data_IF_423678233259
#
_entry.id   IF_423678233259
#
_cell.length_a   1.000
_cell.length_b   1.000
_cell.length_c   1.000
_cell.angle_alpha   90.00
_cell.angle_beta   90.00
_cell.angle_gamma   90.00
#
_symmetry.space_group_name_H-M   'P 1'
#
loop_
_entity.id
_entity.type
_entity.pdbx_description
1 polymer ?
#
# COMPACT_ATOMS: atom_id res chain seq x y z
N UNK A 1 -35.61 2.46 17.26
CA UNK A 1 -34.33 1.99 17.10
C UNK A 1 -33.16 2.67 16.55
N UNK A 2 -32.19 2.77 17.39
CA UNK A 2 -30.77 3.45 16.94
C UNK A 2 -30.80 2.47 15.92
N UNK A 3 -30.63 3.76 14.63
CA UNK A 3 -29.74 3.12 13.52
C UNK A 3 -28.46 2.00 13.80
N UNK A 4 -28.30 1.02 12.92
CA UNK A 4 -26.92 0.35 13.63
C UNK A 4 -26.30 1.10 12.52
N UNK A 5 -24.98 1.37 13.26
CA UNK A 5 -23.57 2.17 12.83
C UNK A 5 -23.04 1.35 11.62
N UNK A 6 -23.43 2.05 10.51
CA UNK A 6 -22.61 1.35 9.10
C UNK A 6 -20.92 0.72 9.37
N UNK A 7 -20.44 -0.41 8.81
CA UNK A 7 -18.75 -1.13 9.36
C UNK A 7 -18.91 -0.64 8.40
N UNK A 8 -17.26 -0.24 8.04
CA UNK A 8 -16.72 -0.09 6.49
C UNK A 8 -15.16 -1.14 6.85
N UNK A 9 -14.81 -1.26 5.83
CA UNK A 9 -13.48 -2.27 5.67
C UNK A 9 -12.56 -1.17 6.65
N UNK A 10 -12.35 -0.09 6.67
CA UNK A 10 -11.30 1.32 7.54
C UNK A 10 -11.88 1.80 7.32
N UNK A 11 -11.64 2.54 8.73
CA UNK A 11 -11.58 3.84 9.45
C UNK A 11 -10.67 4.78 9.94
N UNK A 12 -11.05 6.44 9.36
CA UNK A 12 -9.59 7.02 9.55
C UNK A 12 -9.64 7.27 10.91
N UNK A 13 -8.03 7.01 11.23
CA UNK A 13 -7.76 7.11 12.81
C UNK A 13 -7.20 8.85 13.10
N UNK A 14 -7.76 9.66 14.05
CA UNK A 14 -7.54 10.92 13.78
C UNK A 14 -6.65 11.42 15.61
N UNK A 15 -5.87 12.03 15.50
CA UNK A 15 -4.91 12.55 16.69
C UNK A 15 -6.07 13.22 17.36
N UNK A 16 -6.22 13.57 18.65
CA UNK A 16 -6.38 14.47 19.30
C UNK A 16 -6.90 15.91 18.69
N UNK A 17 -7.68 17.03 18.13
CA UNK A 17 -8.04 17.84 17.72
C UNK A 17 -6.92 19.06 18.32
N UNK A 18 -7.00 19.19 19.74
CA UNK A 18 -5.71 19.73 20.23
C UNK A 18 -4.35 19.78 19.69
N UNK A 19 -4.32 18.46 19.29
CA UNK A 19 -2.91 18.55 18.98
C UNK A 19 -2.33 18.89 17.86
N UNK A 20 -3.52 18.93 16.81
CA UNK A 20 -3.99 19.65 15.28
C UNK A 20 -3.53 21.06 15.11
N UNK A 21 -4.56 21.82 16.32
CA UNK A 21 -4.59 22.80 16.27
C UNK A 21 -3.53 23.83 16.33
N UNK A 22 -2.56 23.70 16.70
CA UNK A 22 -0.88 24.45 16.82
C UNK A 22 -0.55 24.74 15.89
N UNK A 23 -0.94 23.67 14.60
CA UNK A 23 0.07 23.80 13.47
C UNK A 23 -1.18 24.47 12.72
N UNK A 24 -2.44 24.48 12.58
CA UNK A 24 -3.30 25.54 12.43
C UNK A 24 -3.05 26.62 12.24
N UNK A 25 -3.30 26.97 13.64
CA UNK A 25 -2.30 28.41 14.17
C UNK A 25 -1.34 28.73 13.18
N UNK A 26 -0.29 27.85 12.84
CA UNK A 26 1.08 28.45 12.73
C UNK A 26 1.06 28.55 11.28
N UNK A 27 -0.09 28.10 10.44
CA UNK A 27 -0.39 28.28 8.97
C UNK A 27 -0.85 29.63 8.71
N UNK A 28 -1.87 29.91 9.81
CA UNK A 28 -2.39 31.06 9.40
C UNK A 28 -1.57 32.08 9.57
N UNK A 29 -0.39 32.12 10.51
CA UNK A 29 0.69 33.04 10.57
C UNK A 29 1.37 33.45 9.55
N UNK A 30 2.20 32.14 9.38
CA UNK A 30 2.96 32.35 7.78
C UNK A 30 2.17 32.21 7.11
N UNK A 31 1.17 31.96 6.49
CA UNK A 31 1.08 31.94 5.36
C UNK A 31 1.23 31.23 4.09
N UNK A 32 1.86 29.89 4.57
CA UNK A 32 2.91 29.53 3.62
C UNK A 32 2.03 27.94 3.92
N UNK A 33 1.85 27.66 2.74
CA UNK A 33 0.87 26.57 2.64
C UNK A 33 0.93 24.93 1.55
N UNK A 34 2.08 25.49 1.42
CA UNK A 34 2.76 24.61 0.06
C UNK A 34 3.84 25.14 -0.59
N UNK A 35 4.52 23.87 -1.33
CA UNK A 35 6.01 24.45 -1.85
C UNK A 35 6.92 23.85 -0.86
N UNK A 36 6.77 23.03 -0.34
CA UNK A 36 8.20 22.14 0.57
C UNK A 36 8.52 22.95 1.53
N UNK A 37 7.18 23.98 2.52
CA UNK A 37 7.43 24.45 3.90
C UNK A 37 7.95 23.45 5.04
N UNK A 38 8.19 24.40 5.94
CA UNK A 38 8.02 24.29 7.19
C UNK A 38 8.24 22.58 7.98
N UNK A 39 6.41 22.27 7.80
CA UNK A 39 6.09 20.69 8.26
C UNK A 39 6.26 20.19 7.37
N UNK A 40 6.83 20.31 5.75
CA UNK A 40 6.88 19.04 5.02
C UNK A 40 8.51 18.96 5.14
N UNK A 41 9.09 19.75 5.37
CA UNK A 41 10.36 19.20 5.52
C UNK A 41 10.60 18.81 7.07
N UNK A 42 10.16 19.05 8.32
CA UNK A 42 9.59 18.76 9.17
C UNK A 42 9.09 16.86 9.03
N UNK A 43 8.17 16.82 8.75
CA UNK A 43 7.84 15.36 8.58
C UNK A 43 8.97 14.43 7.57
N UNK A 44 9.19 15.14 6.39
CA UNK A 44 10.55 14.33 5.51
C UNK A 44 11.54 14.25 6.86
N UNK A 45 11.99 14.73 7.90
CA UNK A 45 12.97 14.46 8.61
C UNK A 45 12.25 13.21 9.45
N UNK A 46 11.66 13.48 10.24
CA UNK A 46 10.96 12.56 11.34
C UNK A 46 10.22 10.72 10.40
N UNK A 47 9.74 11.41 9.50
CA UNK A 47 9.47 10.38 8.66
C UNK A 47 10.47 9.15 8.09
N UNK A 48 12.05 9.78 7.76
CA UNK A 48 12.70 8.88 7.40
C UNK A 48 13.52 8.37 8.77
N UNK A 49 13.17 9.24 10.07
CA UNK A 49 13.65 8.51 11.43
C UNK A 49 13.08 7.12 11.60
N UNK A 50 11.24 7.50 11.22
CA UNK A 50 10.78 6.41 12.10
C UNK A 50 10.97 5.16 11.27
N UNK A 51 10.63 5.66 9.62
CA UNK A 51 10.92 4.54 8.62
C UNK A 51 12.25 3.53 8.89
N UNK A 52 13.64 4.26 9.58
CA UNK A 52 14.63 3.32 9.24
C UNK A 52 14.94 3.85 8.20
N UNK A 53 14.81 5.18 6.85
CA UNK A 53 15.15 4.83 5.45
C UNK A 53 16.67 6.27 5.53
N UNK A 54 17.41 6.39 4.83
CA UNK A 54 18.27 6.95 4.66
C UNK A 54 17.64 8.33 3.74
N UNK A 55 16.82 8.24 2.94
CA UNK A 55 16.07 9.22 2.78
C UNK A 55 14.66 9.10 2.26
N UNK A 56 13.88 10.10 2.49
CA UNK A 56 12.64 10.40 1.75
C UNK A 56 11.91 11.04 1.05
N UNK A 57 11.23 11.04 0.12
CA UNK A 57 10.48 12.45 -0.74
C UNK A 57 9.10 12.43 -0.77
N UNK A 58 8.50 13.40 -0.52
CA UNK A 58 6.97 13.61 0.24
C UNK A 58 6.15 13.89 -1.57
N UNK A 59 4.88 13.12 -2.10
CA UNK A 59 4.40 13.85 -2.36
C UNK A 59 2.95 13.90 -2.42
N UNK A 60 2.22 15.05 -3.37
CA UNK A 60 0.67 14.58 -3.14
C UNK A 60 -0.12 13.59 -2.63
N UNK A 61 0.41 12.51 -3.49
CA UNK A 61 -0.80 11.17 -2.82
C UNK A 61 0.50 9.92 -3.54
N UNK A 62 0.47 8.62 -2.86
CA UNK A 62 1.00 7.74 -3.19
C UNK A 62 0.78 7.23 -4.67
N UNK A 63 0.00 7.39 -5.11
CA UNK A 63 -0.40 7.43 -6.85
C UNK A 63 0.66 8.29 -8.18
N UNK A 64 1.25 9.34 -7.59
CA UNK A 64 2.18 10.09 -8.35
C UNK A 64 3.33 10.13 -7.57
N UNK A 65 3.58 9.56 -6.42
CA UNK A 65 4.55 9.46 -6.03
C UNK A 65 5.43 8.18 -6.86
N UNK A 66 4.20 6.68 -7.42
CA UNK A 66 4.98 5.68 -7.87
C UNK A 66 5.16 5.94 -9.46
N UNK A 67 4.18 6.80 -9.80
CA UNK A 67 3.96 7.73 -11.36
C UNK A 67 5.65 8.42 -11.50
N UNK A 68 5.71 8.87 -10.77
CA UNK A 68 7.39 9.78 -10.85
C UNK A 68 8.54 9.15 -10.65
N UNK A 69 7.91 7.73 -9.24
CA UNK A 69 9.57 7.01 -9.29
C UNK A 69 9.52 6.08 -10.62
N UNK A 70 8.41 5.80 -11.13
CA UNK A 70 8.81 5.00 -12.54
C UNK A 70 9.87 5.95 -13.40
N UNK A 71 8.71 7.16 -13.77
CA UNK A 71 9.32 8.38 -14.65
C UNK A 71 11.07 8.49 -14.42
N UNK A 72 11.37 8.39 -13.29
CA UNK A 72 12.98 8.90 -13.01
C UNK A 72 13.56 7.51 -13.47
N UNK A 73 13.59 6.52 -13.86
CA UNK A 73 14.34 5.26 -14.37
C UNK A 73 14.25 5.97 -15.82
N UNK A 74 13.65 7.03 -16.20
CA UNK A 74 14.32 7.49 -18.12
C UNK A 74 14.57 6.25 -18.96
N UNK A 75 13.34 5.02 -18.98
CA UNK A 75 13.15 4.18 -19.80
C UNK A 75 12.02 3.39 -19.60
N UNK A 76 11.76 3.19 -21.29
CA UNK A 76 10.92 2.58 -21.63
C UNK A 76 10.83 0.93 -21.51
N UNK A 77 9.50 0.16 -21.67
CA UNK A 77 10.11 -1.23 -21.47
C UNK A 77 9.08 -2.22 -20.88
N UNK A 78 8.74 -2.91 -20.50
CA UNK A 78 8.39 -4.03 -19.89
C UNK A 78 8.43 -4.04 -18.45
N UNK A 79 7.66 -3.74 -17.12
CA UNK A 79 7.94 -3.91 -15.82
C UNK A 79 6.72 -4.59 -15.50
N UNK A 80 7.43 -6.11 -14.64
CA UNK A 80 7.29 -6.79 -13.94
C UNK A 80 6.05 -6.81 -12.66
N UNK A 81 5.00 -7.03 -12.57
CA UNK A 81 4.28 -6.68 -11.21
C UNK A 81 3.13 -7.86 -11.20
N UNK A 82 2.14 -7.74 -10.36
CA UNK A 82 1.02 -8.88 -10.46
C UNK A 82 -0.02 -8.10 -10.15
N UNK A 83 -0.91 -8.97 -10.98
CA UNK A 83 -2.51 -8.44 -11.36
C UNK A 83 -3.21 -8.42 -9.73
N UNK A 84 -2.61 -9.16 -8.70
CA UNK A 84 -3.26 -9.08 -7.71
C UNK A 84 -2.94 -8.18 -6.92
N UNK A 85 -3.84 -6.55 -7.16
CA UNK A 85 -3.12 -5.27 -6.73
C UNK A 85 -4.20 -4.54 -6.71
N UNK A 86 -4.27 -3.22 -6.07
CA UNK A 86 -5.12 -2.04 -6.70
C UNK A 86 -4.22 -1.65 -7.99
N UNK A 87 -5.43 -0.85 -8.70
CA UNK A 87 -5.35 -0.07 -9.78
C UNK A 87 -3.86 0.10 -10.16
N UNK A 88 -3.57 1.39 -8.99
CA UNK A 88 -3.01 2.60 -8.76
C UNK A 88 -1.40 2.03 -9.49
N UNK A 89 -1.29 0.37 -9.18
CA UNK A 89 0.18 -0.43 -9.47
C UNK A 89 0.13 -0.22 -10.86
N UNK A 90 -0.72 -0.86 -11.43
CA UNK A 90 -0.92 -1.06 -12.77
C UNK A 90 -0.91 0.05 -13.67
N UNK A 91 -1.63 1.49 -13.27
CA UNK A 91 -2.01 2.54 -13.85
C UNK A 91 -0.67 3.25 -13.74
N UNK A 92 0.44 3.58 -13.20
CA UNK A 92 1.47 4.52 -12.71
C UNK A 92 2.70 3.87 -13.59
N UNK A 93 2.44 1.91 -14.06
CA UNK A 93 3.25 1.60 -15.05
C UNK A 93 2.94 2.19 -16.53
N UNK A 94 1.23 2.07 -16.97
CA UNK A 94 1.18 2.12 -18.58
C UNK A 94 0.98 4.05 -18.51
N UNK A 95 0.89 4.80 -17.20
CA UNK A 95 0.25 6.27 -17.57
C UNK A 95 2.20 6.33 -17.92
N UNK A 96 3.38 5.66 -17.64
CA UNK A 96 4.62 5.70 -17.77
C UNK A 96 5.18 5.47 -19.21
N UNK A 97 3.87 4.78 -20.00
CA UNK A 97 4.21 4.28 -21.34
C UNK A 97 5.21 3.07 -20.95
N UNK A 98 4.92 2.46 -20.20
CA UNK A 98 5.36 0.90 -20.28
C UNK A 98 4.23 -0.05 -20.22
N UNK A 99 4.90 -1.41 -20.64
CA UNK A 99 4.20 -2.60 -20.43
C UNK A 99 4.18 -3.35 -19.29
N UNK A 100 3.04 -3.78 -18.27
CA UNK A 100 2.94 -4.06 -17.56
C UNK A 100 2.93 -6.10 -17.57
N UNK A 101 4.04 -6.53 -17.19
CA UNK A 101 3.87 -8.11 -17.28
C UNK A 101 3.65 -8.91 -15.84
N UNK A 102 2.03 -9.57 -16.13
CA UNK A 102 1.58 -10.20 -14.87
C UNK A 102 2.44 -11.23 -14.60
N UNK A 103 3.20 -11.04 -13.13
CA UNK A 103 3.21 -12.59 -12.56
C UNK A 103 2.54 -13.19 -11.84
N UNK A 104 2.64 -14.40 -11.33
CA UNK A 104 1.40 -15.34 -10.55
C UNK A 104 1.66 -14.80 -8.71
N UNK A 105 1.09 -14.89 -8.27
CA UNK A 105 1.27 -14.77 -6.30
C UNK A 105 1.84 -16.09 -5.86
N UNK A 106 2.58 -16.35 -4.87
CA UNK A 106 2.37 -17.27 -3.99
C UNK A 106 1.15 -17.84 -3.12
N UNK A 107 1.14 -18.87 -2.74
CA UNK A 107 -0.15 -19.39 -1.89
C UNK A 107 -0.51 -18.59 -0.58
N UNK A 108 0.63 -18.68 -0.02
CA UNK A 108 0.64 -18.20 1.56
C UNK A 108 0.97 -16.72 1.75
N UNK A 109 1.01 -15.85 1.33
CA UNK A 109 1.24 -14.37 1.58
C UNK A 109 0.79 -13.52 0.35
N UNK A 110 0.39 -13.86 -0.68
CA UNK A 110 -0.43 -13.71 -1.72
C UNK A 110 0.48 -12.58 -2.66
N UNK A 111 1.74 -12.57 -2.26
CA UNK A 111 3.04 -11.94 -2.43
C UNK A 111 3.15 -12.41 -4.32
N UNK A 112 3.90 -11.77 -4.91
CA UNK A 112 4.48 -12.25 -6.23
C UNK A 112 5.45 -13.22 -5.62
N UNK A 113 4.60 -14.42 -6.90
CA UNK A 113 5.99 -15.59 -6.63
C UNK A 113 7.15 -15.32 -7.76
N UNK A 114 8.25 -15.31 -6.34
CA UNK A 114 9.99 -14.94 -6.61
C UNK A 114 10.07 -16.56 -7.94
N UNK A 115 9.69 -18.03 -7.89
CA UNK A 115 10.14 -18.92 -8.60
C UNK A 115 9.87 -18.50 -9.90
N UNK A 116 8.24 -18.05 -10.31
CA UNK A 116 8.07 -17.37 -11.87
C UNK A 116 8.71 -16.52 -12.75
N UNK A 117 9.15 -15.85 -11.37
CA UNK A 117 9.41 -14.05 -11.95
C UNK A 117 11.04 -14.44 -13.29
N UNK A 118 11.97 -15.24 -12.85
CA UNK A 118 12.60 -15.22 -13.54
C UNK A 118 12.47 -15.56 -15.68
N UNK A 119 11.62 -16.47 -15.72
CA UNK A 119 11.00 -16.92 -16.74
C UNK A 119 10.15 -15.47 -17.35
N UNK A 120 9.76 -14.68 -16.64
CA UNK A 120 9.06 -13.36 -17.00
C UNK A 120 9.98 -12.19 -17.65
N UNK A 121 11.73 -12.37 -17.27
CA UNK A 121 12.57 -11.06 -17.69
C UNK A 121 12.88 -11.43 -19.26
N UNK A 122 12.47 -9.86 -19.59
CA UNK A 122 12.96 -10.21 -21.06
C UNK A 122 14.57 -9.42 -20.80
N UNK A 123 14.90 -8.75 -22.70
CA UNK A 123 15.56 -7.52 -22.80
C UNK A 123 14.95 -6.13 -22.72
N UNK A 124 13.55 -6.71 -22.42
CA UNK A 124 13.09 -5.15 -22.67
C UNK A 124 12.40 -5.01 -21.28
N UNK A 125 12.82 -5.98 -19.82
CA UNK A 125 12.55 -5.76 -18.87
C UNK A 125 13.63 -4.63 -18.29
N UNK A 126 12.56 -3.64 -17.65
CA UNK A 126 13.23 -2.20 -17.26
C UNK A 126 13.31 -2.03 -15.26
N UNK A 127 12.04 -2.77 -15.31
CA UNK A 127 11.76 -2.88 -13.44
C UNK A 127 11.32 -4.27 -13.14
N UNK A 128 10.86 -4.58 -11.88
CA UNK A 128 10.14 -5.08 -11.40
C UNK A 128 9.84 -4.30 -10.28
N UNK A 129 8.63 -4.38 -10.26
CA UNK A 129 7.43 -3.55 -9.56
C UNK A 129 6.41 -4.63 -8.32
N UNK A 130 6.81 -5.12 -7.60
CA UNK A 130 6.44 -6.18 -6.27
C UNK A 130 5.33 -5.03 -5.83
N UNK A 131 4.61 -5.99 -4.57
CA UNK A 131 3.44 -5.48 -3.77
C UNK A 131 3.48 -5.83 -3.16
N UNK A 132 4.12 -5.35 -1.70
CA UNK A 132 3.52 -5.87 -0.46
C UNK A 132 2.02 -5.90 0.35
N UNK A 133 1.80 -6.40 -1.16
CA UNK A 133 0.11 -6.79 -0.68
C UNK A 133 -0.47 -7.15 1.16
N UNK A 134 -1.41 -6.31 1.38
CA UNK A 134 -2.04 -6.64 3.01
C UNK A 134 -1.30 -6.26 4.23
N UNK A 135 0.05 -5.83 3.92
CA UNK A 135 1.28 -5.72 4.64
C UNK A 135 2.47 -7.04 4.93
N UNK A 136 1.44 -8.03 4.21
CA UNK A 136 2.73 -9.18 3.67
C UNK A 136 3.96 -8.69 3.35
N UNK A 137 5.14 -9.07 3.38
CA UNK A 137 6.68 -8.24 2.64
C UNK A 137 6.63 -9.98 1.94
N UNK A 138 6.84 -8.93 0.74
CA UNK A 138 7.91 -9.94 -0.83
C UNK A 138 9.18 -10.37 -0.36
N UNK A 139 9.25 -11.76 -0.80
CA UNK A 139 10.85 -12.49 -0.59
C UNK A 139 11.87 -11.22 -1.25
N UNK A 140 12.05 -10.46 -0.18
CA UNK A 140 13.10 -9.18 -0.81
C UNK A 140 14.47 -9.63 -0.69
N UNK A 141 14.76 -11.08 -0.05
CA UNK A 141 16.08 -11.39 -0.33
C UNK A 141 16.25 -12.05 -1.68
N UNK A 142 15.35 -12.55 -1.97
CA UNK A 142 15.11 -13.48 -3.63
C UNK A 142 14.98 -12.16 -4.49
N UNK A 143 14.43 -10.99 -4.46
CA UNK A 143 14.28 -9.75 -5.13
C UNK A 143 15.60 -8.98 -5.34
N UNK A 144 16.20 -9.33 -4.41
CA UNK A 144 17.96 -8.38 -4.41
C UNK A 144 18.38 -9.32 -4.85
N UNK A 145 18.54 -10.58 -5.12
CA UNK A 145 19.38 -11.61 -5.62
C UNK A 145 18.79 -11.92 -7.00
N UNK A 146 17.65 -11.06 -7.66
CA UNK A 146 17.47 -11.21 -9.07
C UNK A 146 17.81 -9.94 -9.52
N UNK A 147 17.60 -9.24 -8.93
CA UNK A 147 17.88 -7.57 -8.62
C UNK A 147 19.60 -7.57 -9.40
N UNK A 148 19.99 -7.76 -8.81
CA UNK A 148 21.29 -7.93 -9.28
C UNK A 148 21.94 -9.14 -10.40
N UNK A 149 21.70 -10.14 -10.23
CA UNK A 149 21.56 -11.30 -11.18
C UNK A 149 21.45 -10.45 -12.98
N UNK A 150 20.05 -9.83 -12.73
CA UNK A 150 19.86 -9.05 -14.13
C UNK A 150 19.87 -7.52 -14.40
N UNK A 151 20.33 -7.19 -13.52
CA UNK A 151 20.52 -5.59 -13.19
C UNK A 151 19.47 -4.73 -13.58
N UNK A 152 18.49 -5.28 -13.01
CA UNK A 152 17.01 -4.68 -12.77
C UNK A 152 16.94 -4.40 -11.87
N UNK A 153 16.21 -2.91 -11.65
CA UNK A 153 15.80 -2.12 -10.62
C UNK A 153 14.87 -2.62 -10.00
N UNK A 154 14.58 -2.83 -8.57
CA UNK A 154 13.03 -3.13 -7.58
C UNK A 154 12.82 -2.36 -7.05
N UNK A 155 11.26 -1.74 -7.43
CA UNK A 155 10.64 -1.13 -6.66
C UNK A 155 9.38 -1.29 -6.17
N UNK A 156 9.59 -1.24 -4.44
CA UNK A 156 8.28 -1.92 -3.75
C UNK A 156 6.84 -0.91 -3.99
N UNK A 157 5.78 -1.21 -3.96
CA UNK A 157 4.73 -0.76 -3.97
C UNK A 157 4.02 -1.30 -2.50
N UNK A 158 4.69 -0.46 -1.94
CA UNK A 158 4.67 -1.32 -0.24
C UNK A 158 3.33 -0.01 0.62
N UNK A 159 2.46 0.11 -0.20
CA UNK A 159 1.23 1.27 0.27
C UNK A 159 0.83 0.30 1.52
N UNK A 160 0.55 -0.73 2.05
CA UNK A 160 0.21 -1.43 2.57
C UNK A 160 1.08 -2.04 3.90
N UNK A 161 2.59 -1.33 3.80
CA UNK A 161 3.50 -1.85 4.56
C UNK A 161 4.38 -0.87 5.42
N UNK A 162 3.53 0.45 6.04
CA UNK A 162 3.80 1.52 6.42
C UNK A 162 4.25 1.04 8.07
N UNK A 163 5.17 1.31 8.27
CA UNK A 163 6.05 1.19 9.57
C UNK A 163 6.34 -0.36 9.95
N UNK A 164 5.80 -1.21 8.44
CA UNK A 164 6.52 -2.74 9.09
C UNK A 164 8.12 -3.26 9.12
N UNK A 165 8.99 -3.57 9.57
CA UNK A 165 10.00 -4.41 9.80
C UNK A 165 10.16 -5.84 9.61
N UNK A 166 11.23 -6.42 8.74
CA UNK A 166 11.38 -7.70 8.47
C UNK A 166 12.83 -8.03 9.23
N UNK A 167 13.06 -8.40 9.73
CA UNK A 167 14.49 -8.91 10.23
C UNK A 167 14.57 -7.74 11.20
N UNK A 168 14.08 -6.80 11.70
CA UNK A 168 14.21 -5.82 12.47
C UNK A 168 14.67 -4.49 11.39
N UNK A 169 14.95 -4.62 10.15
CA UNK A 169 14.88 -3.47 8.73
C UNK A 169 13.53 -2.80 8.65
N UNK A 170 13.50 -1.80 8.66
CA UNK A 170 12.52 -0.97 7.87
C UNK A 170 12.25 -1.43 6.29
N UNK A 171 10.59 -1.63 6.05
CA UNK A 171 10.47 -1.88 5.01
C UNK A 171 10.77 -0.81 3.41
N UNK A 172 10.75 0.32 3.90
CA UNK A 172 11.18 1.32 2.78
C UNK A 172 12.26 1.08 2.68
N UNK A 173 13.61 0.43 3.17
CA UNK A 173 14.82 0.03 3.12
C UNK A 173 15.23 -0.78 1.62
N UNK A 174 13.95 -1.89 1.32
CA UNK A 174 14.43 -2.60 0.45
C UNK A 174 14.21 -2.51 -0.92
N UNK A 175 15.19 -2.88 -2.25
CA UNK A 175 15.03 -2.36 -3.32
C UNK A 175 16.21 -1.03 -3.64
N UNK A 176 15.41 -0.47 -4.81
CA UNK A 176 16.13 0.38 -5.46
C UNK A 176 15.40 1.83 -4.60
N UNK A 177 13.76 1.38 -4.76
CA UNK A 177 12.76 2.32 -3.84
C UNK A 177 11.76 1.62 -3.12
N UNK A 178 11.05 2.17 -2.21
CA UNK A 178 9.91 1.90 -2.31
C UNK A 178 8.91 2.95 -1.98
N UNK A 179 7.34 2.51 -2.35
CA UNK A 179 6.79 3.68 -2.33
C UNK A 179 5.69 3.64 -1.59
N UNK A 180 4.88 4.49 -0.59
CA UNK A 180 4.51 4.44 0.55
C UNK A 180 2.96 5.25 -0.21
N UNK A 181 1.78 5.00 0.32
CA UNK A 181 0.63 6.19 0.22
C UNK A 181 -0.13 6.06 1.91
N UNK A 182 -0.36 7.44 1.79
CA UNK A 182 -0.89 8.02 3.18
C UNK A 182 -1.98 8.50 2.84
N UNK A 183 -2.94 8.13 2.20
CA UNK A 183 -4.34 8.14 1.60
C UNK A 183 -4.98 7.65 3.18
N UNK A 184 -6.26 8.82 3.86
CA UNK A 184 -6.91 8.53 4.58
C UNK A 184 -7.50 7.13 5.04
N UNK A 185 -7.48 6.46 4.23
CA UNK A 185 -7.71 4.93 4.48
C UNK A 185 -7.08 3.96 5.12
N UNK A 186 -5.11 4.43 4.71
CA UNK A 186 -5.04 3.53 5.46
C UNK A 186 -4.34 3.75 7.05
N UNK A 187 -2.87 2.49 6.95
CA UNK A 187 -2.88 2.33 8.53
C UNK A 187 -2.22 3.89 9.06
N UNK A 188 -1.31 4.54 8.44
CA UNK A 188 -0.90 5.24 8.29
C UNK A 188 -1.34 6.83 7.57
N UNK A 189 -2.10 7.94 7.85
CA UNK A 189 -2.26 9.19 6.89
C UNK A 189 -1.90 10.55 7.06
N UNK A 190 -1.79 11.07 6.17
CA UNK A 190 -1.59 12.39 6.00
C UNK A 190 -3.02 13.39 5.38
N UNK A 191 -4.22 12.43 5.51
CA UNK A 191 -5.02 12.87 4.81
C UNK A 191 -5.68 12.30 3.26
N UNK A 192 -4.21 13.23 2.63
CA UNK A 192 -3.90 12.74 1.33
C UNK A 192 -2.27 12.90 1.24
N UNK A 193 -1.55 11.89 0.93
CA UNK A 193 -0.12 12.13 1.01
C UNK A 193 0.19 10.62 0.15
N UNK A 194 1.67 10.69 0.00
CA UNK A 194 2.78 9.45 -0.47
C UNK A 194 4.19 9.92 -0.19
N UNK A 195 4.94 8.82 0.09
CA UNK A 195 6.21 8.65 -0.42
C UNK A 195 7.11 8.15 -1.35
N UNK A 196 8.30 8.35 -1.76
CA UNK A 196 9.51 7.71 -2.03
C UNK A 196 10.54 7.42 -1.00
N UNK A 197 10.58 6.13 -0.40
CA UNK A 197 11.82 5.86 0.54
C UNK A 197 12.88 5.33 -0.58
N UNK A 198 13.92 5.50 0.31
CA UNK A 198 15.47 5.09 -0.11
C UNK A 198 16.42 4.26 0.95
N UNK A 199 16.75 3.42 0.84
CA UNK A 199 17.38 2.53 2.16
C UNK A 199 19.14 2.99 1.92
N UNK A 200 19.13 3.70 0.43
CA UNK A 200 20.74 3.21 0.69
C UNK A 200 20.71 4.92 -0.03
N UNK A 201 21.86 5.93 0.33
CA UNK A 201 22.38 7.04 -0.17
C UNK A 201 22.51 6.84 -1.96
N UNK A 202 21.20 7.86 -2.51
CA UNK A 202 20.34 7.85 -4.14
C UNK A 202 20.66 9.43 -4.40
N UNK A 203 21.48 10.61 -4.33
CA UNK A 203 21.33 11.62 -4.49
C UNK A 203 21.20 12.06 -5.83
N UNK A 204 21.06 11.38 -7.03
CA UNK A 204 20.56 10.87 -8.59
C UNK A 204 19.11 11.13 -8.22
N UNK A 205 18.55 9.85 -7.41
CA UNK A 205 17.71 9.50 -7.55
C UNK A 205 16.47 10.47 -6.72
N UNK A 206 16.73 11.10 -6.13
CA UNK A 206 16.25 12.20 -4.63
C UNK A 206 16.23 13.53 -5.90
N UNK A 207 17.14 13.81 -6.21
CA UNK A 207 17.63 15.01 -7.38
C UNK A 207 16.36 15.26 -8.55
N UNK A 208 16.24 13.74 -9.16
CA UNK A 208 14.96 13.29 -10.15
C UNK A 208 13.62 13.55 -9.42
N UNK A 209 13.59 12.91 -8.10
CA UNK A 209 12.21 13.00 -7.32
C UNK A 209 11.83 14.31 -7.07
N UNK A 210 12.47 14.79 -6.73
CA UNK A 210 12.40 17.01 -6.04
C UNK A 210 12.41 17.19 -7.62
N UNK A 211 12.90 17.15 -8.54
CA UNK A 211 12.26 18.23 -10.04
C UNK A 211 11.37 17.54 -10.59
N UNK A 212 10.64 16.29 -10.56
CA UNK A 212 9.77 15.68 -11.81
C UNK A 212 8.56 15.88 -10.29
N UNK A 213 8.28 16.03 -9.27
CA UNK A 213 6.94 16.90 -8.57
C UNK A 213 6.98 18.48 -8.27
N UNK A 214 7.94 18.68 -8.70
CA UNK A 214 8.10 20.53 -8.68
C UNK A 214 8.09 21.28 -10.10
N UNK A 215 7.21 20.42 -11.36
CA UNK A 215 7.34 21.24 -12.73
C UNK A 215 9.00 20.86 -13.17
N UNK A 216 10.08 20.62 -12.85
CA UNK A 216 11.49 20.35 -13.38
C UNK A 216 12.16 21.61 -12.68
N UNK A 217 11.42 22.09 -12.16
CA UNK A 217 11.91 23.79 -11.16
C UNK A 217 12.81 23.36 -9.95
N UNK A 218 14.18 23.57 -10.83
CA UNK A 218 15.39 23.53 -9.50
C UNK A 218 15.84 25.25 -9.25
N UNK A 219 15.73 25.92 -9.62
CA UNK A 219 15.79 27.50 -9.88
C UNK A 219 15.15 28.44 -9.92
N UNK A 220 15.24 29.64 -9.76
CA UNK A 220 14.53 30.52 -10.64
C UNK A 220 14.38 30.75 -12.14
N UNK A 221 15.69 30.48 -12.41
CA UNK A 221 15.61 30.60 -13.97
C UNK A 221 16.31 29.03 -14.70
N UNK A 222 15.90 27.75 -13.81
CA UNK A 222 16.19 26.45 -14.28
C UNK A 222 14.95 25.39 -13.87
N UNK A 223 14.77 24.87 -14.97
CA UNK A 223 13.77 23.91 -15.22
C UNK A 223 14.74 23.06 -16.01
N UNK A 224 15.22 21.54 -15.56
CA UNK A 224 15.86 20.56 -15.92
C UNK A 224 14.85 19.22 -16.60
N UNK A 225 13.63 18.82 -16.03
CA UNK A 225 12.97 18.19 -16.51
C UNK A 225 11.50 18.18 -16.66
N UNK A 226 10.73 17.59 -17.76
CA UNK A 226 9.15 18.02 -17.49
C UNK A 226 8.63 16.90 -16.45
N UNK A 227 7.96 17.94 -15.75
CA UNK A 227 7.59 17.39 -14.28
C UNK A 227 5.75 17.83 -14.15
N UNK A 228 5.72 17.23 -12.96
CA UNK A 228 4.07 17.79 -12.45
C UNK A 228 4.07 18.36 -11.30
N UNK A 229 2.94 18.90 -10.91
CA UNK A 229 2.79 19.47 -9.27
C UNK A 229 2.60 18.19 -8.63
N UNK A 230 3.30 17.50 -8.29
CA UNK A 230 3.21 16.26 -7.22
C UNK A 230 3.55 16.76 -5.65
N UNK A 231 3.62 18.02 -5.24
CA UNK A 231 4.08 18.44 -3.72
C UNK A 231 2.77 18.11 -2.98
N UNK A 232 3.46 17.53 -1.50
CA UNK A 232 2.57 18.11 -0.45
C UNK A 232 2.63 19.05 -0.23
N UNK A 233 1.04 19.48 0.65
CA UNK A 233 0.78 20.57 1.01
C UNK A 233 1.04 20.63 2.57
N UNK A 234 0.93 21.64 2.93
CA UNK A 234 1.59 21.89 4.47
C UNK A 234 0.49 21.52 5.24
N UNK A 235 -0.86 21.09 5.45
CA UNK A 235 -1.97 20.58 5.90
C UNK A 235 -1.30 19.18 6.00
N UNK A 236 -1.76 18.21 5.00
CA UNK A 236 -0.90 17.14 4.78
C UNK A 236 -0.06 16.79 5.78
N UNK A 237 1.23 17.58 5.70
CA UNK A 237 2.50 17.63 6.00
C UNK A 237 1.91 17.32 8.09
N UNK A 238 1.10 18.60 8.27
CA UNK A 238 0.87 18.55 9.77
C UNK A 238 -0.23 17.20 10.28
N UNK A 239 -0.84 16.74 9.63
CA UNK A 239 -1.52 15.81 9.36
C UNK A 239 -0.93 14.67 10.36
N UNK A 240 0.19 14.66 8.96
CA UNK A 240 1.59 13.53 8.86
C UNK A 240 2.13 13.52 10.12
N UNK A 241 2.63 14.72 10.72
CA UNK A 241 3.67 15.04 11.61
C UNK A 241 2.69 14.79 13.00
N UNK A 242 1.40 15.24 13.08
CA UNK A 242 0.27 14.15 14.59
C UNK A 242 0.20 12.88 14.27
N UNK A 243 -0.64 11.95 13.59
CA UNK A 243 -0.61 11.23 12.90
C UNK A 243 0.70 10.15 13.39
N UNK A 244 2.04 10.43 13.13
CA UNK A 244 3.21 10.21 13.55
C UNK A 244 3.43 9.77 14.78
N UNK A 245 2.76 10.05 15.68
CA UNK A 245 3.03 10.38 17.11
C UNK A 245 1.99 8.92 17.70
N UNK A 246 0.86 8.83 17.02
CA UNK A 246 -0.24 8.03 17.90
C UNK A 246 0.10 6.32 16.71
N UNK A 247 1.06 6.23 15.70
CA UNK A 247 0.99 5.57 15.02
C UNK A 247 1.30 4.00 15.77
N UNK A 248 2.34 3.70 16.55
CA UNK A 248 2.28 2.91 17.51
C UNK A 248 1.39 2.03 18.28
N UNK A 249 0.12 3.24 18.73
CA UNK A 249 -0.83 3.27 19.83
C UNK A 249 -2.13 2.32 18.36
N UNK A 250 -1.87 2.82 17.50
CA UNK A 250 -3.25 2.42 16.39
C UNK A 250 -2.54 0.86 15.78
N UNK A 251 -1.24 0.55 15.50
CA UNK A 251 -1.13 -0.47 15.67
C UNK A 251 -1.31 -1.64 16.31
N UNK A 252 -0.93 -1.46 17.47
CA UNK A 252 -1.39 -2.29 18.41
C UNK A 252 -3.29 -2.43 18.82
N UNK A 253 -4.04 -1.30 18.68
CA UNK A 253 -5.33 -1.22 18.55
C UNK A 253 -5.88 -2.37 17.52
N UNK A 254 -5.10 -1.94 16.40
CA UNK A 254 -4.98 -3.24 14.88
C UNK A 254 -5.07 -4.55 15.50
N UNK A 255 -3.62 -4.85 16.09
CA UNK A 255 -3.55 -6.21 16.70
C UNK A 255 -3.96 -6.82 17.53
N UNK A 256 -4.67 -6.26 18.56
CA UNK A 256 -5.88 -6.64 19.56
C UNK A 256 -6.79 -7.03 18.97
N UNK A 257 -7.71 -6.12 17.69
CA UNK A 257 -9.04 -7.08 16.95
C UNK A 257 -8.26 -8.08 15.87
N UNK A 258 -7.57 -8.24 15.03
CA UNK A 258 -7.11 -8.92 14.44
C UNK A 258 -7.15 -10.42 15.16
N UNK A 259 -5.97 -10.49 15.86
CA UNK A 259 -6.00 -11.24 17.16
C UNK A 259 -7.43 -11.71 17.63
N UNK A 260 -8.39 -10.92 17.69
CA UNK A 260 -10.35 -11.44 18.37
C UNK A 260 -10.57 -12.44 17.53
N UNK A 261 -10.60 -11.50 15.99
CA UNK A 261 -11.10 -11.95 15.14
C UNK A 261 -10.72 -13.42 14.76
N UNK A 262 -8.88 -13.67 14.74
CA UNK A 262 -8.17 -14.67 14.14
C UNK A 262 -8.62 -15.89 15.71
N UNK A 263 -9.13 -15.09 16.55
CA UNK A 263 -9.50 -16.33 17.93
C UNK A 263 -11.05 -16.90 17.32
N UNK A 264 -11.99 -16.48 16.99
CA UNK A 264 -13.13 -16.49 16.51
C UNK A 264 -13.61 -17.51 15.73
N UNK A 265 -12.41 -17.06 14.93
CA UNK A 265 -12.36 -17.16 13.05
C UNK A 265 -11.35 -18.70 12.40
N UNK A 266 -10.16 -19.07 13.38
CA UNK A 266 -9.33 -19.74 12.53
C UNK A 266 -9.63 -21.10 12.19
N UNK A 267 -10.53 -21.39 13.54
CA UNK A 267 -10.83 -23.03 12.77
C UNK A 267 -12.45 -23.02 12.52
N UNK A 268 -12.57 -22.44 11.52
CA UNK A 268 -14.15 -22.12 10.64
C UNK A 268 -13.71 -23.17 9.60
N UNK A 269 -14.36 -24.05 9.26
CA UNK A 269 -14.06 -24.94 7.97
C UNK A 269 -14.65 -23.77 6.71
N UNK A 270 -14.19 -23.96 5.60
CA UNK A 270 -14.30 -23.63 4.65
C UNK A 270 -13.66 -21.65 4.74
N UNK A 271 -13.17 -21.08 5.80
CA UNK A 271 -12.37 -20.18 5.72
C UNK A 271 -10.49 -20.10 5.79
N UNK A 272 -9.80 -19.33 5.15
CA UNK A 272 -8.39 -19.67 4.94
C UNK A 272 -7.97 -18.12 4.86
N UNK A 273 -6.82 -17.85 6.30
CA UNK A 273 -6.18 -17.29 6.61
C UNK A 273 -4.92 -17.07 6.02
N UNK A 274 -4.22 -15.86 5.64
CA UNK A 274 -3.24 -16.01 5.00
C UNK A 274 -1.81 -16.04 6.35
N UNK A 275 -0.94 -17.13 6.03
CA UNK A 275 -0.24 -17.57 6.87
C UNK A 275 0.94 -16.32 7.80
N UNK A 276 1.30 -16.63 8.95
CA UNK A 276 1.98 -15.86 9.42
C UNK A 276 3.93 -15.35 8.91
N UNK A 277 4.06 -14.31 8.56
CA UNK A 277 5.44 -14.36 8.43
C UNK A 277 6.30 -13.84 9.21
N UNK A 278 7.50 -15.10 9.41
CA UNK A 278 8.58 -15.29 10.25
C UNK A 278 9.25 -13.99 10.01
N UNK A 279 9.73 -13.48 11.18
CA UNK A 279 10.67 -12.15 11.36
C UNK A 279 9.90 -10.86 10.98
N UNK A 280 8.36 -10.95 10.65
CA UNK A 280 8.15 -9.56 10.46
C UNK A 280 7.12 -9.20 11.68
N UNK A 281 7.66 -7.68 11.63
CA UNK A 281 6.47 -6.92 12.68
C UNK A 281 5.51 -6.31 11.92
N UNK A 282 3.85 -6.90 12.17
CA UNK A 282 2.72 -6.29 11.09
C UNK A 282 2.64 -5.08 11.67
N UNK A 283 2.32 -4.38 10.46
CA UNK A 283 1.24 -2.94 10.76
C UNK A 283 -0.65 -3.42 10.73
N UNK A 284 -0.92 -4.58 10.86
CA UNK A 284 -2.51 -5.55 10.60
C UNK A 284 -3.36 -4.36 9.94
N UNK A 285 -2.80 -3.83 8.62
CA UNK A 285 -3.25 -2.75 8.10
C UNK A 285 -4.73 -3.25 7.33
N UNK A 286 -4.92 -5.05 7.16
CA UNK A 286 -6.12 -5.25 6.18
C UNK A 286 -6.18 -6.79 7.12
N UNK A 287 -7.38 -7.36 7.33
CA UNK A 287 -7.78 -8.76 7.23
C UNK A 287 -8.24 -9.33 6.43
N UNK A 288 -7.43 -9.81 5.26
CA UNK A 288 -8.19 -11.16 4.54
C UNK A 288 -8.43 -12.43 5.17
N UNK A 289 -9.31 -12.93 4.20
CA UNK A 289 -10.13 -14.37 4.95
C UNK A 289 -10.35 -14.39 3.14
N UNK A 290 -9.99 -15.97 2.79
CA UNK A 290 -10.90 -16.03 1.90
C UNK A 290 -11.24 -17.16 2.10
N UNK A 291 -12.66 -17.47 1.68
CA UNK A 291 -13.77 -18.26 1.55
C UNK A 291 -13.61 -19.30 0.69
N UNK A 292 -13.83 -20.59 0.69
CA UNK A 292 -13.50 -21.61 -0.45
C UNK A 292 -14.90 -21.79 -0.59
N UNK A 293 -15.21 -22.50 -1.30
CA UNK A 293 -16.11 -22.66 -2.58
C UNK A 293 -17.04 -21.60 -3.50
N UNK A 294 -17.46 -22.11 -4.77
CA UNK A 294 -17.56 -21.52 -5.98
C UNK A 294 -19.12 -20.49 -5.57
N UNK A 295 -18.73 -19.52 -6.04
CA UNK A 295 -19.88 -18.43 -5.83
C UNK A 295 -19.86 -18.02 -4.21
N UNK A 296 -19.58 -18.54 -3.13
CA UNK A 296 -19.89 -18.62 -1.70
C UNK A 296 -19.27 -17.35 -0.85
N UNK A 297 -18.22 -16.88 -1.44
CA UNK A 297 -18.32 -15.31 -1.25
C UNK A 297 -18.75 -14.14 -1.71
N UNK A 298 -19.63 -14.55 -2.79
CA UNK A 298 -20.51 -13.05 -2.99
C UNK A 298 -21.69 -13.65 -2.68
N UNK A 299 -22.14 -14.86 -2.00
CA UNK A 299 -23.20 -14.50 -0.84
C UNK A 299 -22.98 -14.35 0.78
N UNK A 300 -21.67 -14.76 1.10
CA UNK A 300 -21.39 -14.05 2.42
C UNK A 300 -21.27 -12.25 1.91
N UNK A 301 -21.02 -11.80 1.16
CA UNK A 301 -20.26 -10.20 0.93
C UNK A 301 -21.91 -10.33 1.05
N UNK A 302 -22.69 -9.94 0.26
CA UNK A 302 -24.28 -9.68 0.26
C UNK A 302 -25.03 -9.61 1.46
N UNK A 303 -25.22 -11.32 1.91
CA UNK A 303 -25.26 -11.11 3.80
C UNK A 303 -24.80 -9.59 4.43
N UNK A 304 -23.39 -9.59 4.71
CA UNK A 304 -22.80 -8.90 5.47
C UNK A 304 -23.36 -7.51 4.88
N UNK A 305 -23.30 -7.17 3.77
CA UNK A 305 -24.23 -5.54 2.76
C UNK A 305 -25.82 -5.62 3.30
N UNK A 306 -26.26 -6.54 3.55
CA UNK A 306 -27.65 -6.38 4.50
C UNK A 306 -27.80 -6.11 5.30
N UNK A 307 -26.57 -6.07 6.35
CA UNK A 307 -26.28 -6.11 8.28
C UNK A 307 -25.86 -4.99 8.24
N UNK A 308 -25.40 -4.04 7.27
CA UNK A 308 -24.99 -3.17 7.55
C UNK A 308 -23.35 -3.34 7.69
N UNK A 309 -22.83 -4.10 7.03
CA UNK A 309 -20.98 -3.94 7.00
C UNK A 309 -20.95 -4.56 5.67
N UNK A 310 -19.47 -3.45 5.70
CA UNK A 310 -19.13 -3.49 4.18
C UNK A 310 -18.09 -3.87 3.83
N UNK A 311 -17.59 -4.98 3.94
CA UNK A 311 -16.31 -5.58 3.34
C UNK A 311 -16.18 -5.40 1.76
N UNK A 312 -14.87 -5.80 1.30
CA UNK A 312 -14.05 -5.72 0.30
C UNK A 312 -13.44 -6.52 -0.39
N UNK A 313 -13.68 -6.85 -1.80
CA UNK A 313 -13.41 -7.79 -2.13
C UNK A 313 -12.12 -7.59 -2.93
N UNK A 314 -11.08 -7.33 -1.96
CA UNK A 314 -9.68 -6.75 -2.42
C UNK A 314 -8.69 -8.07 -2.63
N UNK A 315 -7.93 -8.35 -3.58
CA UNK A 315 -8.50 -7.72 -5.06
C UNK A 315 -9.04 -8.18 -5.82
N UNK A 316 -10.13 -7.94 -6.13
CA UNK A 316 -11.20 -8.66 -7.27
C UNK A 316 -12.26 -7.54 -8.32
N UNK A 317 -12.53 -7.59 -9.50
CA UNK A 317 -11.44 -8.69 -10.57
C UNK A 317 -9.97 -8.40 -10.29
N UNK A 318 -9.34 -8.81 -10.96
CA UNK A 318 -8.00 -8.86 -11.29
C UNK A 318 -7.75 -7.10 -12.00
N UNK A 319 -6.83 -6.93 -12.05
CA UNK A 319 -6.48 -5.65 -12.84
C UNK A 319 -6.52 -6.17 -13.82
N UNK A 320 -5.74 -7.17 -15.03
CA UNK A 320 -5.60 -7.64 -15.87
C UNK A 320 -7.23 -7.84 -16.46
N UNK A 321 -8.18 -8.09 -15.41
CA UNK A 321 -9.69 -8.08 -16.15
C UNK A 321 -10.68 -6.85 -16.30
N UNK A 322 -9.11 -5.61 -15.81
CA UNK A 322 -10.14 -4.26 -15.99
C UNK A 322 -10.65 -4.02 -16.88
N UNK A 323 -11.83 -3.41 -17.25
CA UNK A 323 -12.71 -2.70 -19.02
C UNK A 323 -11.34 -2.06 -19.93
N UNK A 324 -10.49 -1.25 -18.99
CA UNK A 324 -9.25 -0.26 -19.73
C UNK A 324 -8.04 -1.15 -20.43
N UNK A 325 -8.43 -2.87 -19.91
CA UNK A 325 -7.44 -3.60 -19.94
C UNK A 325 -7.28 -4.82 -20.50
N UNK A 326 -8.26 -5.33 -20.70
CA UNK A 326 -8.89 -6.09 -20.81
C UNK A 326 -8.69 -6.40 -22.62
N UNK A 327 -7.86 -7.62 -23.25
CA UNK A 327 -7.31 -8.07 -24.37
C UNK A 327 -6.41 -6.73 -24.65
N UNK A 328 -5.20 -6.63 -23.63
CA UNK A 328 -4.42 -5.33 -23.79
C UNK A 328 -3.08 -6.16 -23.44
N UNK A 329 -3.36 -6.65 -22.18
CA UNK A 329 -2.31 -7.40 -21.47
C UNK A 329 -2.84 -8.25 -20.99
N UNK A 330 -2.14 -9.62 -21.46
CA UNK A 330 -2.79 -11.38 -20.41
C UNK A 330 -2.42 -11.20 -19.14
N UNK A 331 -3.82 -11.66 -18.54
CA UNK A 331 -3.57 -12.41 -17.47
C UNK A 331 -3.38 -13.70 -17.63
N UNK A 332 -3.31 -14.35 -18.26
CA UNK A 332 -3.12 -15.82 -18.52
C UNK A 332 -2.44 -16.57 -17.80
N UNK A 333 -0.77 -15.82 -17.66
CA UNK A 333 -0.29 -16.55 -16.73
C UNK A 333 -0.57 -16.46 -15.39
N UNK A 334 -1.36 -16.13 -14.38
CA UNK A 334 -1.51 -15.92 -13.02
C UNK A 334 -2.89 -16.48 -12.76
N UNK A 335 -2.68 -17.92 -12.87
CA UNK A 335 -4.18 -18.57 -12.40
C UNK A 335 -4.36 -18.64 -10.68
N UNK A 336 -3.68 -18.99 -10.09
CA UNK A 336 -3.32 -19.35 -8.55
C UNK A 336 -3.74 -17.62 -7.89
N UNK A 337 -3.12 -16.46 -9.02
CA UNK A 337 -4.02 -15.10 -8.35
C UNK A 337 -5.52 -15.16 -8.73
N UNK A 338 -5.65 -15.44 -9.84
CA UNK A 338 -7.75 -15.80 -10.00
C UNK A 338 -8.18 -16.67 -9.27
N UNK A 339 -7.45 -17.50 -8.75
CA UNK A 339 -8.49 -18.23 -7.81
C UNK A 339 -8.78 -17.55 -6.53
N UNK A 340 -7.58 -17.12 -6.27
CA UNK A 340 -7.70 -16.42 -4.72
C UNK A 340 -9.00 -15.05 -4.94
N UNK A 341 -8.33 -14.44 -6.14
CA UNK A 341 -9.57 -13.34 -6.01
C UNK A 341 -11.00 -13.75 -6.27
N UNK A 342 -11.43 -14.84 -6.63
CA UNK A 342 -12.69 -15.42 -6.93
C UNK A 342 -13.15 -15.59 -5.26
N UNK A 343 -12.08 -15.98 -3.99
CA UNK A 343 -12.89 -16.22 -2.83
C UNK A 343 -12.41 -15.12 -1.87
N UNK A 344 -11.70 -14.03 -2.20
CA UNK A 344 -11.09 -13.54 -1.34
C UNK A 344 -12.00 -11.99 -0.80
N UNK A 345 -11.72 -11.93 0.58
CA UNK A 345 -12.82 -10.90 1.22
C UNK A 345 -11.75 -10.40 2.26
N UNK A 346 -11.82 -8.99 2.70
CA UNK A 346 -11.69 -8.62 3.45
C UNK A 346 -11.88 -7.77 4.69
N UNK A 347 -11.96 -7.84 5.78
CA UNK A 347 -13.00 -7.65 6.63
C UNK A 347 -13.04 -6.45 7.39
N UNK A 348 -13.53 -5.62 7.86
CA UNK A 348 -13.26 -4.61 9.06
C UNK A 348 -12.18 -4.44 10.08
N UNK A 349 -11.42 -3.82 9.65
CA UNK A 349 -9.95 -3.67 10.76
C UNK A 349 -9.64 -2.24 11.10
N UNK A 350 -9.72 -1.54 11.69
CA UNK A 350 -9.59 0.05 12.60
C UNK A 350 -9.05 -0.21 14.33
N UNK A 351 -8.47 0.99 14.40
CA UNK A 351 -8.35 0.66 16.04
C UNK A 351 -9.27 1.03 16.48
N UNK A 352 -10.45 1.65 16.69
CA UNK A 352 -11.59 1.77 17.25
C UNK A 352 -12.96 1.29 16.98
N UNK A 353 -12.74 -0.11 16.31
CA UNK A 353 -13.79 -1.15 15.80
C UNK A 353 -14.11 -1.81 17.04
N UNK A 354 -15.17 -2.04 17.88
CA UNK A 354 -15.88 -2.43 18.80
C UNK A 354 -15.89 -3.85 18.46
N UNK A 355 -15.15 -4.35 20.01
CA UNK A 355 -15.52 -6.14 19.99
C UNK A 355 -16.64 -7.14 19.73
N UNK A 356 -18.05 -6.24 20.07
CA UNK A 356 -19.11 -6.54 19.48
C UNK A 356 -19.39 -6.63 18.40
N UNK A 357 -18.63 -6.06 17.43
CA UNK A 357 -19.01 -5.87 15.88
C UNK A 357 -18.19 -7.30 15.00
N UNK A 358 -17.06 -7.12 15.63
CA UNK A 358 -16.44 -8.37 15.69
C UNK A 358 -16.66 -9.48 15.85
N UNK A 359 -17.30 -9.87 16.59
CA UNK A 359 -18.00 -10.63 17.21
C UNK A 359 -19.59 -11.11 16.36
N UNK A 360 -20.42 -10.08 16.05
CA UNK A 360 -21.17 -10.11 15.05
C UNK A 360 -21.10 -10.92 13.74
N UNK A 361 -19.68 -10.00 13.21
CA UNK A 361 -19.18 -10.18 11.99
C UNK A 361 -18.78 -11.97 11.82
N UNK A 362 -18.11 -12.44 12.97
CA UNK A 362 -17.85 -13.57 13.03
C UNK A 362 -18.94 -14.42 12.87
N UNK A 363 -20.01 -14.42 13.97
CA UNK A 363 -21.05 -15.55 13.97
C UNK A 363 -21.38 -15.38 12.39
N UNK A 364 -21.82 -14.29 12.06
CA UNK A 364 -22.10 -14.75 9.99
C UNK A 364 -21.28 -15.57 9.66
N UNK A 365 -20.14 -15.47 9.87
CA UNK A 365 -19.19 -16.02 9.00
C UNK A 365 -19.02 -17.11 9.46
N UNK A 366 -19.35 -17.66 10.69
CA UNK A 366 -19.15 -19.10 11.26
C UNK A 366 -20.77 -20.00 10.52
N UNK A 367 -21.62 -19.41 11.15
CA UNK A 367 -23.00 -19.99 10.00
C UNK A 367 -22.53 -19.85 8.80
N UNK A 368 -22.45 -19.10 8.14
CA UNK A 368 -22.38 -19.56 6.66
C UNK A 368 -20.76 -20.26 5.86
N UNK A 369 -19.73 -20.61 6.73
CA UNK A 369 -18.86 -21.06 6.39
C UNK A 369 -19.11 -22.75 7.05
N UNK A 370 -19.56 -22.90 8.32
CA UNK A 370 -19.93 -24.60 8.52
C UNK A 370 -20.02 -25.36 7.87
#
# INVERSE_FOLDING_TARGET
MKKKEELYVTKSSLPPLEEFLPYMERLWETRLLTNMGEFHEQFKKELSGFLSVENTELFVNGHVALELLIESLGKKGEIITTPFSFASTTHAIVRNGCTPVFCDIEEDFYTIDVKKLRSLISKDTVAILPVHVYGHICDVEELDRISKEYGIPVLYDAAHAFGERYHGRGVGSFGYASMFSFHATKVFHSIEGGAVCIGEKNPELMHKLYALKNFGIMGQESVELVGCNGKMNEFSAAMGLCNLRHIGEYIKEREKRYRHYESLLKDVPGLVFPKEQEGVEKNYAYLPVRILGEGRRNQIFSLLEKEGIHPRKYFYPLISDYDCYKGKFSGDGTPLAKKIAEGILTLPIYPDLDFSDIERISVILQKECS
#
